data_IF_366506827124
#
_entry.id   IF_366506827124
#
_cell.length_a   1.000
_cell.length_b   1.000
_cell.length_c   1.000
_cell.angle_alpha   90.00
_cell.angle_beta   90.00
_cell.angle_gamma   90.00
#
_symmetry.space_group_name_H-M   'P 1'
#
loop_
_entity.id
_entity.type
_entity.pdbx_description
1 polymer ?
#
# COMPACT_ATOMS: atom_id res chain seq x y z
N UNK A 1 2.15 17.42 1.23
CA UNK A 1 1.56 16.06 1.24
C UNK A 1 2.17 15.19 2.61
N UNK A 2 3.05 15.31 3.12
CA UNK A 2 3.30 14.75 4.24
C UNK A 2 2.84 14.90 5.73
N UNK A 3 1.94 16.08 5.89
CA UNK A 3 1.10 16.54 7.09
C UNK A 3 0.06 16.13 6.77
N UNK A 4 -0.53 15.09 5.87
CA UNK A 4 -2.03 15.03 5.45
C UNK A 4 -2.33 13.84 6.24
N UNK A 5 -1.32 12.86 6.91
CA UNK A 5 -1.46 11.72 7.52
C UNK A 5 -1.82 12.06 9.04
N UNK A 6 -1.68 12.59 9.67
CA UNK A 6 -1.67 13.78 10.87
C UNK A 6 -2.89 14.49 10.74
N UNK A 7 -3.70 14.28 11.79
CA UNK A 7 -5.28 15.13 11.71
C UNK A 7 -4.52 16.07 13.11
N UNK A 8 -5.11 17.40 13.24
CA UNK A 8 -4.48 18.73 13.84
C UNK A 8 -4.58 18.50 15.51
N UNK A 9 -5.39 17.32 15.56
CA UNK A 9 -5.39 16.65 17.26
C UNK A 9 -4.05 15.95 17.66
N UNK A 10 -3.17 15.27 16.37
CA UNK A 10 -2.25 14.39 16.54
C UNK A 10 -1.11 15.31 16.86
N UNK A 11 -1.05 16.41 15.88
CA UNK A 11 -0.09 17.43 16.14
C UNK A 11 0.12 18.06 17.37
N UNK A 12 -1.17 18.46 17.37
CA UNK A 12 -0.75 18.43 19.12
C UNK A 12 -0.60 17.52 20.55
N UNK A 13 -0.95 16.85 20.12
CA UNK A 13 -0.40 16.02 20.55
C UNK A 13 1.38 15.46 21.38
N UNK A 14 2.01 15.34 19.12
CA UNK A 14 3.01 15.44 19.28
C UNK A 14 3.74 16.36 19.75
N UNK A 15 3.52 17.70 19.77
CA UNK A 15 4.05 18.75 20.29
C UNK A 15 3.87 18.80 21.56
N UNK A 16 3.16 18.74 22.60
CA UNK A 16 3.30 18.16 23.67
C UNK A 16 4.04 17.38 24.03
N UNK A 17 3.63 16.58 23.46
CA UNK A 17 4.73 15.20 24.05
C UNK A 17 6.31 15.26 24.30
N UNK A 18 6.70 16.44 23.07
CA UNK A 18 7.87 17.19 22.91
C UNK A 18 8.37 18.19 23.80
N UNK A 19 7.40 19.04 24.06
CA UNK A 19 7.55 19.89 25.32
C UNK A 19 7.65 19.11 26.27
N UNK A 20 6.82 18.48 26.67
CA UNK A 20 7.08 17.39 27.74
C UNK A 20 8.35 17.19 27.88
N UNK A 21 8.94 16.48 27.28
CA UNK A 21 10.68 15.51 27.06
C UNK A 21 11.22 16.39 27.43
N UNK A 22 11.24 17.57 26.53
CA UNK A 22 12.41 18.62 27.11
C UNK A 22 12.38 19.00 28.04
N UNK A 23 11.16 19.78 28.53
CA UNK A 23 10.81 19.68 30.38
C UNK A 23 11.44 18.78 31.19
N UNK A 24 11.28 17.07 30.94
CA UNK A 24 11.71 16.21 31.90
C UNK A 24 13.40 16.30 31.43
N UNK A 25 14.02 16.58 30.45
CA UNK A 25 15.41 16.66 30.70
C UNK A 25 16.07 17.93 31.07
N UNK A 26 15.36 19.14 30.84
CA UNK A 26 15.67 20.45 31.37
C UNK A 26 15.55 20.24 33.09
N UNK A 27 14.57 19.27 33.45
CA UNK A 27 14.43 19.11 35.46
C UNK A 27 15.58 18.28 35.45
N UNK A 28 15.79 16.74 35.22
CA UNK A 28 17.24 16.41 35.34
C UNK A 28 18.31 17.00 35.31
N UNK A 29 18.67 17.83 34.19
CA UNK A 29 20.31 18.42 34.07
C UNK A 29 20.07 19.52 34.58
N UNK A 30 19.11 20.29 35.49
CA UNK A 30 19.06 20.99 36.67
C UNK A 30 19.40 20.42 37.93
N UNK A 31 18.85 19.42 38.22
CA UNK A 31 19.26 18.63 39.26
C UNK A 31 20.22 17.83 39.49
N UNK A 32 20.85 17.34 38.23
CA UNK A 32 22.22 16.83 38.22
C UNK A 32 23.46 18.24 38.10
N UNK A 33 22.83 19.25 38.79
CA UNK A 33 24.14 20.42 38.93
C UNK A 33 25.26 20.85 37.83
N UNK A 34 24.90 20.50 36.84
CA UNK A 34 25.91 20.56 35.18
C UNK A 34 26.25 22.04 35.00
N UNK A 35 27.88 22.16 35.12
CA UNK A 35 27.93 23.33 35.13
C UNK A 35 27.67 24.08 33.96
N UNK A 36 27.25 23.71 32.58
CA UNK A 36 26.97 23.93 31.26
C UNK A 36 25.48 24.62 31.55
N UNK A 37 24.88 24.38 32.12
CA UNK A 37 23.17 24.71 32.31
C UNK A 37 23.09 26.41 33.46
N UNK A 38 24.29 27.44 33.43
CA UNK A 38 24.61 28.20 34.49
C UNK A 38 24.39 29.42 34.00
N UNK A 39 23.47 29.74 32.37
CA UNK A 39 23.43 31.00 31.68
C UNK A 39 21.98 31.26 31.37
N UNK A 40 21.14 32.24 30.72
CA UNK A 40 20.01 33.12 30.76
C UNK A 40 19.15 31.65 30.50
N UNK A 41 18.11 31.71 30.34
CA UNK A 41 17.09 30.83 30.21
C UNK A 41 16.56 30.15 29.10
N UNK A 42 16.85 31.11 27.48
CA UNK A 42 16.86 31.02 26.38
C UNK A 42 17.89 30.47 26.08
N UNK A 43 18.95 30.02 26.33
CA UNK A 43 20.03 29.64 25.97
C UNK A 43 20.24 28.43 26.70
N UNK A 44 19.90 27.97 27.65
CA UNK A 44 19.53 26.79 28.08
C UNK A 44 18.68 25.50 27.19
N UNK A 45 17.33 26.86 27.06
CA UNK A 45 16.60 25.85 26.55
C UNK A 45 16.94 25.27 24.79
N UNK A 46 17.89 26.45 24.14
CA UNK A 46 18.40 26.33 23.03
C UNK A 46 19.63 25.14 22.77
N UNK A 47 20.39 25.02 24.15
CA UNK A 47 21.15 23.95 24.36
C UNK A 47 20.45 22.98 24.68
N UNK A 48 19.65 22.91 25.37
CA UNK A 48 18.84 21.52 25.84
C UNK A 48 18.26 20.62 24.26
N UNK A 49 17.58 21.32 22.93
CA UNK A 49 17.40 21.58 22.36
C UNK A 49 18.28 21.08 20.89
N UNK A 50 19.24 21.55 21.37
CA UNK A 50 20.29 21.09 20.55
C UNK A 50 21.12 19.68 20.45
N UNK A 51 21.31 19.55 21.79
CA UNK A 51 21.52 18.35 22.83
C UNK A 51 20.83 17.23 22.58
N UNK A 52 18.89 17.19 22.34
CA UNK A 52 18.06 16.58 21.86
C UNK A 52 18.13 16.32 20.90
N UNK A 53 18.24 16.99 20.05
CA UNK A 53 18.20 16.73 18.72
C UNK A 53 19.42 16.03 17.93
N UNK A 54 20.62 16.24 18.63
CA UNK A 54 21.99 15.73 18.26
C UNK A 54 22.07 14.19 19.06
N UNK A 55 21.28 14.05 19.92
CA UNK A 55 21.55 12.68 20.32
C UNK A 55 20.10 11.69 20.29
N UNK A 56 19.28 12.89 19.52
CA UNK A 56 18.57 11.75 18.35
C UNK A 56 19.29 11.44 16.83
N UNK A 57 19.84 11.70 16.41
CA UNK A 57 21.02 11.72 14.96
C UNK A 57 22.07 10.98 15.45
N UNK A 58 22.57 11.17 16.39
CA UNK A 58 23.87 11.09 16.84
C UNK A 58 24.15 10.72 18.05
N UNK A 59 24.01 9.54 18.46
CA UNK A 59 23.80 8.77 19.80
C UNK A 59 25.15 8.20 20.49
N UNK A 60 26.70 8.57 19.92
CA UNK A 60 27.50 8.17 20.10
C UNK A 60 28.75 9.03 20.89
N UNK A 61 28.21 10.73 20.88
CA UNK A 61 29.43 11.71 20.54
C UNK A 61 29.49 12.21 22.15
N UNK A 62 28.47 12.47 22.86
CA UNK A 62 28.69 12.74 24.78
C UNK A 62 29.25 12.04 25.53
N UNK A 63 30.11 12.00 26.55
CA UNK A 63 30.39 11.24 27.42
C UNK A 63 28.97 12.04 29.06
N UNK A 64 28.41 10.88 29.00
CA UNK A 64 27.05 11.35 30.43
C UNK A 64 28.05 10.77 31.51
N UNK A 65 27.70 11.79 32.47
CA UNK A 65 28.22 11.22 33.57
C UNK A 65 27.56 10.58 34.66
N UNK A 66 26.27 10.60 34.56
CA UNK A 66 25.15 9.88 35.19
C UNK A 66 24.45 8.33 34.88
N UNK A 67 24.52 7.63 35.73
CA UNK A 67 23.86 6.69 35.49
C UNK A 67 22.09 6.47 35.28
N UNK A 68 21.93 7.71 35.98
CA UNK A 68 20.21 7.55 35.61
C UNK A 68 19.82 8.03 34.59
N UNK A 69 20.85 9.31 34.02
CA UNK A 69 20.21 9.83 32.91
C UNK A 69 20.82 9.18 31.42
N UNK A 70 21.46 7.90 31.51
CA UNK A 70 21.71 7.04 30.40
C UNK A 70 20.10 6.32 30.39
N UNK A 71 19.74 5.87 31.79
CA UNK A 71 18.47 5.00 31.70
C UNK A 71 17.21 5.67 30.91
N UNK A 72 17.45 7.40 31.41
CA UNK A 72 16.21 8.14 30.84
C UNK A 72 16.18 8.25 29.58
N UNK A 73 17.62 8.60 28.93
CA UNK A 73 17.70 8.14 27.39
C UNK A 73 17.07 7.05 26.83
N UNK A 74 17.35 5.78 27.12
CA UNK A 74 17.18 4.64 26.56
C UNK A 74 15.35 4.61 26.82
N UNK A 75 14.83 5.18 27.60
CA UNK A 75 13.74 4.86 27.80
C UNK A 75 12.78 6.02 27.20
N UNK A 76 13.31 6.89 26.83
CA UNK A 76 13.20 8.02 26.01
C UNK A 76 13.42 7.93 24.34
N UNK A 77 14.33 7.27 24.37
CA UNK A 77 14.41 6.63 22.79
C UNK A 77 13.85 5.31 21.99
N UNK A 78 13.24 4.95 23.33
CA UNK A 78 12.34 3.79 23.19
C UNK A 78 10.62 4.04 22.92
N UNK A 79 10.42 5.51 23.54
CA UNK A 79 8.89 6.31 23.00
C UNK A 79 9.17 6.24 21.63
N UNK A 80 10.15 7.64 21.33
CA UNK A 80 10.09 8.41 20.09
C UNK A 80 10.53 6.69 18.89
N UNK A 81 10.93 5.75 19.28
CA UNK A 81 11.11 4.76 18.32
C UNK A 81 9.41 3.96 18.05
N UNK A 82 8.65 3.99 19.30
CA UNK A 82 7.42 3.77 19.15
C UNK A 82 6.70 4.83 18.77
N UNK A 83 6.83 5.77 18.49
CA UNK A 83 6.10 7.03 18.09
C UNK A 83 6.37 6.70 16.34
N UNK A 84 7.62 6.85 15.95
CA UNK A 84 8.17 6.34 14.64
C UNK A 84 6.98 5.65 13.64
N UNK A 85 7.46 4.25 14.47
CA UNK A 85 6.77 2.78 14.13
C UNK A 85 5.12 3.37 13.79
N UNK A 86 4.58 3.58 15.12
CA UNK A 86 3.33 3.90 14.75
C UNK A 86 3.01 5.15 13.20
N UNK A 87 3.69 5.93 13.48
CA UNK A 87 4.11 7.03 12.34
C UNK A 87 3.59 6.37 10.79
N UNK A 88 4.88 5.33 10.93
CA UNK A 88 5.12 4.93 9.74
C UNK A 88 3.72 3.96 9.09
N UNK A 89 3.46 3.03 10.38
CA UNK A 89 1.98 2.54 10.08
C UNK A 89 0.99 2.85 9.62
N UNK A 90 0.59 4.09 10.28
CA UNK A 90 -0.69 5.04 9.34
C UNK A 90 -0.34 6.19 8.56
N UNK A 91 0.76 6.09 8.36
CA UNK A 91 1.48 6.49 7.24
C UNK A 91 1.05 5.38 5.85
N UNK A 92 1.20 4.51 6.07
CA UNK A 92 1.20 3.19 5.35
C UNK A 92 -0.12 2.90 4.83
N UNK A 93 -1.24 3.06 5.88
CA UNK A 93 -2.45 2.74 6.18
C UNK A 93 -3.48 3.21 5.09
N UNK A 94 -2.85 4.89 5.40
CA UNK A 94 -3.47 5.91 4.61
C UNK A 94 -2.97 5.57 3.14
N UNK A 95 -2.31 5.12 2.85
CA UNK A 95 -1.42 4.62 1.47
C UNK A 95 -2.22 3.56 0.96
N UNK A 96 -2.48 2.79 1.44
CA UNK A 96 -3.32 1.79 1.28
C UNK A 96 -4.94 1.99 0.87
N UNK A 97 -5.02 2.95 2.03
CA UNK A 97 -6.50 3.14 1.82
C UNK A 97 -7.06 3.92 0.15
N UNK A 98 -6.00 5.32 0.72
CA UNK A 98 -6.04 5.75 -0.82
C UNK A 98 -5.74 5.04 -2.33
N UNK A 99 -5.15 3.51 -2.27
CA UNK A 99 -5.06 3.09 -3.27
C UNK A 99 -6.93 2.50 -3.53
N UNK A 100 -7.21 2.05 -2.45
CA UNK A 100 -8.49 1.54 -2.80
C UNK A 100 -9.28 2.53 -3.21
N UNK A 101 -9.63 3.81 -2.76
CA UNK A 101 -10.24 4.53 -2.71
C UNK A 101 -10.58 4.97 -4.17
N UNK A 102 -9.05 5.32 -4.48
CA UNK A 102 -8.96 5.54 -6.07
C UNK A 102 -9.59 4.64 -6.73
N UNK A 103 -9.68 3.50 -7.00
CA UNK A 103 -9.55 2.08 -7.51
C UNK A 103 -11.44 2.43 -7.81
N UNK A 104 -12.00 2.68 -6.64
CA UNK A 104 -13.56 2.81 -6.75
C UNK A 104 -13.81 4.03 -6.81
N UNK A 105 -13.42 5.18 -6.93
CA UNK A 105 -13.93 6.39 -7.52
C UNK A 105 -13.46 6.34 -9.02
N UNK A 106 -12.50 5.69 -9.50
CA UNK A 106 -12.66 5.88 -11.36
C UNK A 106 -13.99 4.98 -11.52
N UNK A 107 -14.11 3.35 -10.99
CA UNK A 107 -15.48 2.86 -11.43
C UNK A 107 -16.65 3.53 -11.41
N UNK A 108 -16.56 4.80 -10.16
CA UNK A 108 -17.87 5.77 -9.95
C UNK A 108 -17.80 6.70 -10.65
N UNK A 109 -16.78 7.21 -11.53
CA UNK A 109 -16.68 8.44 -12.32
C UNK A 109 -16.83 7.69 -13.44
N UNK A 110 -16.45 6.60 -14.15
CA UNK A 110 -16.77 5.82 -15.31
C UNK A 110 -18.72 5.86 -15.15
N UNK A 111 -19.34 5.31 -14.30
CA UNK A 111 -20.62 5.47 -14.51
C UNK A 111 -21.43 6.82 -14.32
N UNK A 112 -20.93 7.39 -13.32
CA UNK A 112 -21.13 8.95 -13.40
C UNK A 112 -21.43 9.87 -14.84
N UNK A 113 -20.20 9.62 -15.53
CA UNK A 113 -19.79 9.84 -16.73
C UNK A 113 -20.36 9.59 -17.56
N UNK A 114 -21.37 8.33 -17.92
CA UNK A 114 -21.76 7.49 -18.80
C UNK A 114 -20.66 7.02 -19.96
N UNK A 115 -19.21 6.35 -19.25
CA UNK A 115 -18.31 5.92 -20.29
C UNK A 115 -18.61 4.62 -20.71
N UNK A 116 -18.15 4.45 -22.10
CA UNK A 116 -18.08 3.00 -22.49
C UNK A 116 -17.46 2.30 -22.11
N UNK A 117 -17.39 0.73 -21.53
CA UNK A 117 -16.28 0.73 -21.04
C UNK A 117 -16.26 -1.19 -22.43
N UNK A 118 -15.05 -1.71 -22.09
CA UNK A 118 -15.14 -2.85 -23.10
C UNK A 118 -14.85 -3.72 -21.94
N UNK A 119 -15.16 -5.15 -22.55
CA UNK A 119 -15.02 -6.68 -22.10
C UNK A 119 -15.34 -7.28 -23.03
N UNK A 120 -14.80 -8.95 -22.29
CA UNK A 120 -15.21 -9.83 -23.42
C UNK A 120 -16.69 -10.45 -22.92
N UNK A 121 -17.48 -10.65 -23.96
CA UNK A 121 -18.93 -10.60 -24.00
C UNK A 121 -19.54 -12.21 -23.65
N UNK A 122 -18.13 -12.82 -23.89
CA UNK A 122 -18.49 -14.68 -23.46
C UNK A 122 -18.14 -14.27 -21.86
N UNK A 123 -17.22 -13.66 -21.54
CA UNK A 123 -16.50 -13.40 -20.37
C UNK A 123 -17.71 -13.65 -19.00
N UNK A 124 -17.35 -14.14 -17.65
CA UNK A 124 -18.28 -13.61 -16.49
C UNK A 124 -18.10 -12.35 -16.10
N UNK A 125 -17.33 -12.12 -16.55
CA UNK A 125 -17.16 -10.23 -16.52
C UNK A 125 -17.68 -9.49 -16.73
N UNK A 126 -18.53 -9.70 -17.89
CA UNK A 126 -19.71 -9.00 -18.25
C UNK A 126 -21.14 -8.92 -17.45
N UNK A 127 -21.35 -10.03 -16.97
CA UNK A 127 -22.69 -10.46 -15.77
C UNK A 127 -22.17 -10.23 -14.63
N UNK A 128 -21.31 -9.92 -14.04
CA UNK A 128 -20.18 -9.47 -13.23
C UNK A 128 -20.44 -7.15 -13.52
N UNK A 129 -20.25 -6.89 -14.16
CA UNK A 129 -20.20 -5.28 -14.36
C UNK A 129 -22.06 -4.76 -14.28
N UNK A 130 -22.36 -6.08 -15.06
CA UNK A 130 -23.97 -6.06 -15.17
C UNK A 130 -24.70 -5.83 -13.83
N UNK A 131 -24.51 -7.12 -13.33
CA UNK A 131 -25.25 -7.37 -12.06
C UNK A 131 -24.95 -7.05 -10.53
N UNK A 132 -23.43 -6.66 -10.34
CA UNK A 132 -22.89 -6.40 -9.46
C UNK A 132 -22.46 -5.07 -9.20
N UNK A 133 -21.60 -4.45 -10.31
CA UNK A 133 -21.01 -2.97 -10.79
C UNK A 133 -22.15 -2.61 -10.89
N UNK A 134 -23.34 -2.60 -11.28
CA UNK A 134 -24.61 -2.06 -11.87
C UNK A 134 -24.45 -1.12 -12.83
N UNK A 135 -23.55 -1.78 -14.26
CA UNK A 135 -23.41 -0.87 -15.54
C UNK A 135 -24.54 -1.19 -16.15
N UNK A 136 -24.98 -0.11 -17.15
CA UNK A 136 -26.16 -0.51 -18.17
C UNK A 136 -25.21 -1.02 -19.11
N UNK A 137 -25.86 -1.94 -20.27
CA UNK A 137 -25.68 -2.46 -21.01
C UNK A 137 -25.63 -2.07 -22.03
N UNK A 138 -25.80 -1.20 -22.29
CA UNK A 138 -25.83 -0.14 -23.52
C UNK A 138 -24.54 0.86 -23.33
N UNK A 139 -23.74 0.70 -22.11
CA UNK A 139 -22.72 1.31 -21.66
C UNK A 139 -21.67 0.45 -21.64
N UNK A 140 -21.76 -0.81 -21.94
CA UNK A 140 -20.84 -2.16 -22.12
C UNK A 140 -20.32 -2.64 -23.36
N UNK A 141 -19.42 -2.53 -24.21
CA UNK A 141 -19.06 -2.42 -25.21
C UNK A 141 -18.30 -4.18 -25.48
N UNK A 142 -18.99 -4.88 -26.02
CA UNK A 142 -18.39 -6.34 -26.22
C UNK A 142 -17.10 -6.28 -26.99
N UNK A 143 -16.11 -6.69 -26.91
CA UNK A 143 -14.75 -7.25 -27.29
C UNK A 143 -14.65 -8.49 -27.47
N UNK A 144 -14.68 -9.26 -28.66
CA UNK A 144 -14.44 -10.54 -28.46
C UNK A 144 -12.98 -11.18 -28.70
N UNK A 145 -12.06 -9.92 -29.29
CA UNK A 145 -10.68 -10.45 -29.75
C UNK A 145 -9.31 -9.51 -28.64
N UNK A 146 -8.84 -9.93 -28.11
CA UNK A 146 -7.80 -9.53 -27.23
C UNK A 146 -6.77 -8.23 -27.85
N UNK A 147 -6.89 -8.78 -29.68
CA UNK A 147 -5.73 -7.78 -29.96
C UNK A 147 -6.88 -6.68 -30.74
N UNK A 148 -8.12 -6.24 -30.41
CA UNK A 148 -9.15 -5.21 -30.66
C UNK A 148 -8.78 -4.43 -29.86
N UNK A 149 -8.53 -4.27 -29.00
CA UNK A 149 -8.39 -3.87 -27.35
C UNK A 149 -8.02 -2.07 -27.88
N UNK A 150 -6.59 -2.48 -28.40
CA UNK A 150 -6.03 -1.24 -28.58
C UNK A 150 -6.27 -0.21 -29.34
N UNK A 151 -7.40 -0.19 -30.62
CA UNK A 151 -8.04 -0.12 -31.67
C UNK A 151 -8.87 0.43 -30.87
N UNK A 152 -9.58 -0.26 -29.94
CA UNK A 152 -10.91 0.50 -29.27
C UNK A 152 -10.64 1.50 -28.84
N UNK A 153 -9.31 2.09 -27.56
CA UNK A 153 -8.29 2.58 -27.14
C UNK A 153 -8.50 4.17 -27.92
N UNK A 154 -7.98 3.43 -29.02
CA UNK A 154 -7.36 4.95 -29.75
C UNK A 154 -8.63 5.22 -30.61
N UNK A 155 -9.71 4.72 -30.21
CA UNK A 155 -10.75 5.47 -31.71
C UNK A 155 -11.52 5.78 -30.44
N UNK A 156 -11.29 5.79 -29.26
CA UNK A 156 -12.08 6.77 -27.83
C UNK A 156 -13.47 5.89 -28.25
N UNK A 157 -13.60 4.98 -28.66
CA UNK A 157 -14.85 3.76 -27.79
C UNK A 157 -14.95 3.53 -26.67
N UNK A 158 -13.61 2.93 -26.00
CA UNK A 158 -13.39 2.96 -24.89
C UNK A 158 -12.63 3.10 -23.58
N UNK A 159 -13.34 3.98 -22.84
CA UNK A 159 -12.82 4.41 -21.90
C UNK A 159 -11.89 4.12 -21.00
N UNK A 160 -12.18 2.58 -20.56
CA UNK A 160 -11.77 1.53 -19.88
C UNK A 160 -12.03 0.14 -20.27
N UNK A 161 -11.80 -0.88 -19.99
CA UNK A 161 -11.48 -2.05 -20.16
C UNK A 161 -11.37 -3.23 -18.75
N UNK A 162 -12.26 -3.90 -18.87
CA UNK A 162 -12.36 -5.05 -17.59
C UNK A 162 -12.11 -6.25 -18.06
N UNK A 163 -10.82 -6.88 -17.68
CA UNK A 163 -9.82 -8.18 -17.89
C UNK A 163 -9.74 -9.22 -16.52
N UNK A 164 -10.25 -9.95 -16.81
CA UNK A 164 -10.12 -11.22 -15.87
C UNK A 164 -8.24 -10.64 -15.73
N UNK A 165 -7.81 -10.96 -14.15
CA UNK A 165 -6.28 -10.71 -13.94
C UNK A 165 -5.09 -11.65 -14.68
N UNK A 166 -5.41 -12.84 -14.96
CA UNK A 166 -4.22 -13.45 -16.21
C UNK A 166 -4.12 -12.99 -17.53
N UNK A 167 -5.24 -12.37 -18.14
CA UNK A 167 -5.20 -11.88 -19.39
C UNK A 167 -5.02 -10.21 -19.27
N UNK A 168 -5.31 -9.60 -18.47
CA UNK A 168 -4.83 -8.18 -17.83
C UNK A 168 -3.23 -8.01 -17.72
N UNK A 169 -2.78 -9.32 -17.10
CA UNK A 169 -1.20 -9.23 -16.69
C UNK A 169 -0.60 -9.56 -18.27
N UNK A 170 -0.97 -10.82 -18.91
CA UNK A 170 -0.49 -10.49 -20.45
C UNK A 170 -0.54 -9.62 -21.05
N UNK A 171 -1.62 -9.15 -21.24
CA UNK A 171 -2.23 -7.26 -22.41
C UNK A 171 -0.93 -6.03 -21.30
N UNK A 172 -1.07 -6.39 -20.50
CA UNK A 172 0.10 -4.57 -19.29
C UNK A 172 1.44 -5.36 -20.25
N UNK A 173 1.78 -6.67 -19.61
CA UNK A 173 2.96 -7.23 -20.54
C UNK A 173 3.23 -7.05 -21.88
N UNK A 174 2.32 -7.13 -22.92
CA UNK A 174 2.37 -6.74 -24.40
C UNK A 174 2.37 -5.73 -24.88
N UNK A 175 1.81 -4.57 -24.41
CA UNK A 175 1.50 -3.12 -24.79
C UNK A 175 2.14 -2.32 -23.21
N UNK A 176 3.57 -2.67 -22.61
CA UNK A 176 4.26 -2.03 -21.79
C UNK A 176 3.54 -0.44 -21.28
N UNK A 177 3.61 0.75 -22.46
CA UNK A 177 4.17 1.45 -22.45
C UNK A 177 2.33 2.57 -22.76
N UNK A 178 1.55 2.18 -23.18
CA UNK A 178 0.48 2.62 -23.75
C UNK A 178 -0.83 2.25 -22.11
N UNK A 179 -0.67 1.17 -21.68
CA UNK A 179 -1.63 0.97 -21.08
C UNK A 179 -1.24 0.88 -19.33
N UNK A 180 -2.29 1.23 -18.41
CA UNK A 180 -2.07 1.02 -16.95
C UNK A 180 -2.95 0.48 -16.02
N UNK A 181 -2.99 -0.98 -16.33
CA UNK A 181 -4.01 -1.62 -15.38
C UNK A 181 -3.49 -1.00 -13.77
N UNK A 182 -5.27 -0.54 -13.56
CA UNK A 182 -5.76 -0.18 -11.94
C UNK A 182 -5.54 -1.30 -11.12
N UNK A 183 -5.00 -1.32 -10.03
CA UNK A 183 -5.04 -2.92 -9.05
C UNK A 183 -6.09 -3.35 -8.74
N UNK A 184 -6.86 -4.83 -8.83
CA UNK A 184 -7.60 -5.10 -8.79
C UNK A 184 -8.20 -4.85 -7.25
N UNK A 185 -9.25 -4.48 -7.21
CA UNK A 185 -10.38 -3.70 -5.87
C UNK A 185 -11.16 -5.62 -5.56
N UNK A 186 -10.56 -6.54 -5.93
CA UNK A 186 -11.55 -7.84 -5.76
C UNK A 186 -10.55 -8.89 -6.46
N UNK A 187 -9.76 -9.37 -5.12
CA UNK A 187 -8.96 -10.90 -6.10
C UNK A 187 -10.29 -11.93 -6.20
N UNK A 188 -10.86 -11.98 -7.49
CA UNK A 188 -11.62 -13.01 -7.86
C UNK A 188 -11.09 -14.24 -8.39
N UNK A 189 -11.84 -15.36 -8.10
CA UNK A 189 -11.50 -16.99 -7.63
C UNK A 189 -10.53 -17.42 -8.52
N UNK A 190 -10.07 -18.52 -8.00
CA UNK A 190 -8.94 -19.04 -8.87
C UNK A 190 -9.55 -20.00 -10.11
N UNK A 191 -9.03 -20.35 -11.11
CA UNK A 191 -9.56 -20.73 -12.19
C UNK A 191 -9.35 -22.42 -11.83
N UNK A 192 -10.47 -23.32 -12.33
CA UNK A 192 -10.87 -24.45 -11.32
C UNK A 192 -11.36 -25.51 -12.95
N UNK A 193 -10.88 -26.74 -12.68
CA UNK A 193 -11.02 -27.86 -13.63
C UNK A 193 -12.74 -28.49 -13.12
N UNK A 194 -13.46 -28.99 -13.95
CA UNK A 194 -14.77 -29.86 -13.93
C UNK A 194 -14.26 -30.76 -14.91
N UNK A 195 -14.66 -31.87 -14.07
CA UNK A 195 -14.96 -33.18 -14.62
C UNK A 195 -16.52 -33.62 -14.91
N UNK A 196 -16.85 -33.82 -15.71
CA UNK A 196 -18.15 -34.67 -16.32
C UNK A 196 -18.44 -36.29 -16.45
N UNK A 197 -17.40 -36.58 -16.28
CA UNK A 197 -16.89 -38.23 -16.13
C UNK A 197 -17.10 -39.44 -14.80
N UNK A 198 -18.10 -38.99 -14.15
CA UNK A 198 -18.14 -40.25 -12.87
C UNK A 198 -16.95 -41.55 -12.72
N UNK A 199 -16.56 -41.76 -13.80
CA UNK A 199 -15.28 -42.63 -14.30
C UNK A 199 -13.90 -41.57 -14.17
N UNK A 200 -13.97 -40.77 -14.05
CA UNK A 200 -12.64 -40.23 -13.87
C UNK A 200 -12.81 -39.37 -11.88
N UNK A 201 -12.00 -40.20 -11.15
CA UNK A 201 -12.10 -39.71 -10.00
C UNK A 201 -11.65 -38.61 -9.97
N UNK A 202 -11.99 -37.20 -9.31
CA UNK A 202 -12.18 -35.76 -9.54
C UNK A 202 -10.29 -35.66 -8.22
N UNK A 203 -10.68 -36.55 -7.77
CA UNK A 203 -9.99 -36.17 -6.42
C UNK A 203 -8.09 -36.84 -6.34
N UNK A 204 -8.37 -37.96 -7.90
CA UNK A 204 -6.50 -38.20 -8.28
C UNK A 204 -5.99 -37.54 -9.39
N UNK A 205 -7.03 -36.35 -9.81
CA UNK A 205 -6.49 -35.03 -10.65
C UNK A 205 -5.69 -34.20 -9.65
N UNK A 206 -6.82 -33.85 -8.55
CA UNK A 206 -6.63 -32.79 -7.56
C UNK A 206 -5.39 -33.58 -6.76
N UNK A 207 -5.36 -34.52 -6.54
CA UNK A 207 -4.09 -34.77 -5.87
C UNK A 207 -2.97 -35.13 -6.90
N UNK A 208 -2.74 -35.39 -8.05
CA UNK A 208 -1.95 -35.20 -8.81
C UNK A 208 -1.48 -33.86 -9.22
N UNK A 209 -2.43 -32.87 -9.14
CA UNK A 209 -1.75 -31.11 -8.85
C UNK A 209 -1.43 -30.84 -8.01
N UNK A 210 -1.93 -31.07 -6.93
CA UNK A 210 -1.20 -30.42 -5.58
C UNK A 210 0.19 -31.04 -5.48
N UNK A 211 0.16 -32.30 -5.75
CA UNK A 211 1.68 -33.24 -5.25
C UNK A 211 2.75 -32.61 -6.11
N UNK A 212 2.08 -32.96 -7.03
CA UNK A 212 3.39 -33.17 -8.61
C UNK A 212 3.28 -31.56 -8.86
N UNK A 213 2.41 -30.29 -9.52
CA UNK A 213 2.55 -29.79 -10.16
C UNK A 213 2.68 -28.49 -9.04
N UNK A 214 2.23 -27.78 -7.85
CA UNK A 214 2.07 -27.31 -6.67
C UNK A 214 3.24 -27.39 -5.83
N UNK A 215 3.14 -28.81 -4.97
CA UNK A 215 4.20 -29.09 -4.05
C UNK A 215 5.79 -28.94 -4.91
N UNK A 216 5.64 -29.66 -6.12
CA UNK A 216 6.78 -30.23 -6.62
C UNK A 216 7.65 -29.08 -7.41
N UNK A 217 7.27 -27.88 -7.15
CA UNK A 217 7.97 -26.84 -8.02
C UNK A 217 7.73 -26.66 -9.42
N UNK A 218 7.11 -27.63 -10.53
CA UNK A 218 6.65 -27.56 -11.61
C UNK A 218 5.87 -26.73 -12.34
N UNK A 219 4.56 -26.06 -11.32
CA UNK A 219 4.03 -25.00 -11.82
C UNK A 219 4.34 -23.30 -11.52
N UNK A 220 5.51 -23.26 -11.80
CA UNK A 220 5.76 -22.38 -11.74
C UNK A 220 4.70 -21.63 -13.40
N UNK A 221 3.95 -20.18 -13.26
CA UNK A 221 3.65 -19.94 -14.60
C UNK A 221 4.89 -19.46 -15.02
N UNK A 222 5.13 -19.76 -16.81
CA UNK A 222 6.57 -19.64 -17.08
C UNK A 222 6.43 -18.17 -17.38
N UNK A 223 7.65 -17.73 -17.15
CA UNK A 223 8.07 -16.07 -17.56
C UNK A 223 7.92 -16.32 -19.05
N UNK A 224 8.00 -17.62 -19.61
CA UNK A 224 7.93 -18.11 -20.98
C UNK A 224 6.27 -17.73 -22.00
N UNK A 225 5.62 -17.76 -21.30
CA UNK A 225 4.06 -17.45 -21.79
C UNK A 225 3.68 -15.93 -21.56
N UNK A 226 4.26 -15.13 -20.54
CA UNK A 226 3.79 -13.62 -20.33
C UNK A 226 4.97 -12.72 -20.46
N UNK A 227 5.92 -13.19 -21.16
CA UNK A 227 7.04 -12.46 -21.64
C UNK A 227 6.87 -11.58 -23.05
N UNK A 228 6.97 -10.42 -23.61
CA UNK A 228 7.02 -10.23 -24.56
C UNK A 228 8.14 -10.73 -25.61
N UNK A 229 7.96 -11.18 -27.04
CA UNK A 229 9.25 -11.33 -27.48
C UNK A 229 10.07 -10.37 -27.77
#
# INVERSE_FOLDING_TARGET
MFLKPFTMEMWVVTGALLIYTMFIVWVLEYQSNNPAFRGPWKNQLGTALWFTFSSLFFAHREAIHSNITRVVIVVWLFVVFVLTSSYTASLSSILTVRRLESNVTDVEWLKATKSVVGCDGDSFVRKYLENVIKFKGADIKNISNQYQYPGEFQSGNISAAFLELPYAKVFINQFCKNYTANQPLNRFGGLGFVSSNSSSSPFAFTKFFLGNLLEGGKFRPPNVWSGPN
#
